data_IF_977719245681
#
_entry.id   IF_977719245681
#
_cell.length_a   1.000
_cell.length_b   1.000
_cell.length_c   1.000
_cell.angle_alpha   90.00
_cell.angle_beta   90.00
_cell.angle_gamma   90.00
#
_symmetry.space_group_name_H-M   'P 1'
#
loop_
_entity.id
_entity.type
_entity.pdbx_description
1 polymer ?
#
# COMPACT_ATOMS: atom_id res chain seq x y z
N UNK A 1 17.81 5.97 3.90
CA UNK A 1 17.01 6.48 4.62
C UNK A 1 16.67 5.04 5.35
N UNK A 2 15.93 4.92 6.63
CA UNK A 2 15.14 3.87 6.93
C UNK A 2 14.08 3.47 6.48
N UNK A 3 13.37 1.88 6.32
CA UNK A 3 12.47 1.47 5.46
C UNK A 3 11.43 2.45 6.70
N UNK A 4 10.12 2.49 5.68
CA UNK A 4 9.05 3.30 6.11
C UNK A 4 8.38 2.27 7.30
N UNK A 5 7.60 3.35 8.12
CA UNK A 5 6.72 2.73 9.78
C UNK A 5 5.54 3.09 9.68
N UNK A 6 4.92 1.63 9.81
CA UNK A 6 3.15 1.63 10.09
C UNK A 6 3.42 1.54 11.44
N UNK A 7 2.66 3.01 12.39
CA UNK A 7 2.12 3.12 13.72
C UNK A 7 1.08 2.09 13.86
N UNK A 8 1.20 1.17 15.21
CA UNK A 8 -0.36 0.65 15.37
C UNK A 8 -0.43 1.05 16.71
N UNK A 9 -1.32 1.28 17.00
CA UNK A 9 -2.06 1.01 18.32
C UNK A 9 -3.56 0.94 18.46
N UNK A 10 -3.47 0.62 19.80
CA UNK A 10 -5.07 0.18 20.24
C UNK A 10 -5.42 1.10 21.54
N UNK A 11 -6.64 1.14 20.98
CA UNK A 11 -7.69 1.93 22.11
C UNK A 11 -8.78 1.46 23.40
N UNK A 12 -8.45 0.32 23.06
CA UNK A 12 -8.30 -1.34 23.90
C UNK A 12 -7.98 -1.74 24.66
N UNK A 13 -7.99 -1.83 26.28
CA UNK A 13 -7.39 -2.36 27.02
C UNK A 13 -7.02 -3.98 26.90
N UNK A 14 -8.22 -4.61 26.86
CA UNK A 14 -7.94 -5.51 25.94
C UNK A 14 -6.75 -6.53 25.07
N UNK A 15 -7.08 -5.40 23.94
CA UNK A 15 -6.25 -6.14 22.24
C UNK A 15 -5.10 -5.33 22.40
N UNK A 16 -3.89 -5.89 22.36
CA UNK A 16 -2.71 -5.10 22.66
C UNK A 16 -2.28 -5.09 20.93
N UNK A 17 -1.56 -3.81 20.77
CA UNK A 17 -0.95 -3.57 19.05
C UNK A 17 -0.18 -4.33 18.78
N UNK A 18 0.69 -5.22 19.31
CA UNK A 18 1.51 -6.54 18.97
C UNK A 18 0.53 -7.59 18.65
N UNK A 19 -0.12 -7.78 19.05
CA UNK A 19 -1.33 -8.63 18.88
C UNK A 19 -2.05 -8.41 17.30
N UNK A 20 -2.55 -7.60 16.92
CA UNK A 20 -3.03 -6.89 15.24
C UNK A 20 -1.67 -6.90 14.77
N UNK A 21 -0.03 -6.88 14.92
CA UNK A 21 0.64 -7.08 14.09
C UNK A 21 1.15 -8.52 13.79
N UNK A 22 0.78 -9.45 15.19
CA UNK A 22 1.23 -11.00 14.53
C UNK A 22 -0.22 -11.66 13.59
N UNK A 23 -1.28 -10.70 14.22
CA UNK A 23 -2.30 -11.66 12.99
C UNK A 23 -2.10 -10.76 11.20
N UNK A 24 -1.57 -9.66 10.91
CA UNK A 24 -0.81 -9.10 9.29
C UNK A 24 -0.19 -10.00 9.44
N UNK A 25 1.55 -10.05 9.96
CA UNK A 25 2.85 -10.63 9.80
C UNK A 25 2.43 -12.34 10.09
N UNK A 26 1.45 -12.72 10.53
CA UNK A 26 0.82 -14.47 10.36
C UNK A 26 2.60 -15.05 10.95
N UNK A 27 2.86 -14.32 11.77
CA UNK A 27 4.71 -14.87 12.47
C UNK A 27 4.21 -14.07 14.12
N UNK A 28 5.16 -15.09 14.66
CA UNK A 28 5.17 -14.71 16.06
C UNK A 28 6.45 -13.42 16.49
N UNK A 29 5.91 -12.63 17.60
CA UNK A 29 6.34 -10.87 17.85
C UNK A 29 8.03 -11.52 18.12
N UNK A 30 8.68 -12.62 18.33
CA UNK A 30 10.20 -12.98 18.71
C UNK A 30 10.72 -12.80 17.85
N UNK A 31 10.70 -12.88 16.18
CA UNK A 31 11.17 -13.08 15.26
C UNK A 31 10.92 -11.92 14.34
N UNK A 32 11.83 -11.29 13.27
CA UNK A 32 12.34 -10.19 12.73
C UNK A 32 12.25 -8.94 13.69
N UNK A 33 12.75 -9.00 14.58
CA UNK A 33 12.85 -7.67 15.15
C UNK A 33 13.33 -6.68 14.87
N UNK A 34 13.27 -5.43 14.88
CA UNK A 34 14.30 -4.48 14.51
C UNK A 34 13.62 -2.99 15.33
N UNK A 35 15.12 -3.13 16.08
CA UNK A 35 15.23 -1.76 16.75
C UNK A 35 15.46 -0.29 16.10
N UNK A 36 14.40 0.25 16.63
CA UNK A 36 14.19 1.57 15.84
C UNK A 36 14.79 2.77 16.48
N UNK A 37 15.32 2.60 17.85
CA UNK A 37 15.95 3.75 18.69
C UNK A 37 17.18 3.36 19.34
N UNK A 38 18.29 3.71 19.48
CA UNK A 38 19.24 3.77 20.57
C UNK A 38 19.39 4.40 21.67
N UNK A 39 17.94 4.80 21.74
CA UNK A 39 17.31 5.32 23.53
C UNK A 39 17.28 4.11 24.22
N UNK A 40 17.05 4.75 25.40
CA UNK A 40 17.17 3.25 26.20
C UNK A 40 15.54 2.95 26.15
N UNK A 41 14.48 3.93 26.33
CA UNK A 41 13.73 3.23 25.60
C UNK A 41 13.93 2.28 24.67
N UNK A 42 13.49 0.83 24.66
CA UNK A 42 13.76 -0.16 23.32
C UNK A 42 12.30 -0.35 22.40
N UNK A 43 12.33 0.98 21.65
CA UNK A 43 11.63 1.19 20.28
C UNK A 43 11.89 -0.48 19.42
N UNK A 44 11.25 -1.39 19.58
CA UNK A 44 11.16 -2.52 18.86
C UNK A 44 10.01 -2.38 18.01
N UNK A 45 10.43 -2.17 16.50
CA UNK A 45 9.56 -2.49 15.20
C UNK A 45 9.77 -3.97 14.60
N UNK A 46 8.48 -4.47 13.90
CA UNK A 46 8.53 -6.15 13.60
C UNK A 46 8.61 -5.78 12.25
N UNK A 47 9.49 -6.43 11.35
CA UNK A 47 9.40 -6.54 9.94
C UNK A 47 8.42 -6.99 9.22
N UNK A 48 8.09 -6.57 7.77
CA UNK A 48 7.13 -7.00 6.92
C UNK A 48 7.25 -7.03 5.49
N UNK A 49 7.60 -7.81 5.48
CA UNK A 49 8.20 -7.67 3.63
C UNK A 49 6.40 -7.91 2.55
N UNK A 50 6.59 -6.76 2.21
CA UNK A 50 5.67 -6.88 1.04
C UNK A 50 5.95 -6.78 0.05
N UNK A 51 5.55 -8.22 -0.63
CA UNK A 51 5.73 -8.82 -1.91
C UNK A 51 4.55 -8.70 -3.16
N UNK A 52 4.81 -7.92 -4.25
CA UNK A 52 4.00 -8.22 -5.58
C UNK A 52 4.31 -8.37 -6.59
N UNK A 53 3.29 -8.51 -7.66
CA UNK A 53 3.72 -8.80 -9.12
C UNK A 53 4.95 -7.64 -9.41
N UNK A 54 5.08 -6.57 -9.04
CA UNK A 54 5.30 -5.35 -9.85
C UNK A 54 6.50 -4.89 -9.01
N UNK A 55 6.55 -5.11 -7.89
CA UNK A 55 7.60 -4.76 -6.29
C UNK A 55 7.67 -5.63 -5.09
N UNK A 56 9.18 -5.18 -4.96
CA UNK A 56 9.46 -5.99 -3.26
C UNK A 56 9.50 -4.69 -2.30
N UNK A 57 9.17 -4.36 -1.60
CA UNK A 57 9.37 -3.29 -0.25
C UNK A 57 9.60 -4.44 1.27
N UNK A 58 10.02 -3.19 2.11
CA UNK A 58 9.59 -3.48 3.32
C UNK A 58 9.12 -2.57 3.97
N UNK A 59 8.32 -2.69 4.98
CA UNK A 59 7.75 -1.72 5.83
C UNK A 59 8.04 -2.54 6.98
N UNK A 60 8.01 -1.17 8.50
CA UNK A 60 8.20 -2.03 9.83
C UNK A 60 6.73 -1.44 10.27
N UNK A 61 6.42 -2.65 10.76
CA UNK A 61 5.09 -2.46 11.97
C UNK A 61 5.64 -1.99 13.56
N UNK A 62 5.15 -0.54 14.03
CA UNK A 62 5.77 -0.75 15.67
C UNK A 62 4.22 -0.31 16.00
N UNK A 63 4.52 -1.69 17.04
CA UNK A 63 3.04 -1.35 18.62
C UNK A 63 4.00 -0.18 19.65
N UNK A 64 2.77 0.90 19.10
CA UNK A 64 2.85 1.77 20.11
C UNK A 64 2.23 1.50 21.48
N UNK A 65 2.58 1.18 22.73
CA UNK A 65 2.23 0.58 23.83
C UNK A 65 0.80 2.10 24.39
N UNK A 66 0.82 3.12 23.79
CA UNK A 66 -0.50 3.88 24.87
C UNK A 66 -1.73 4.32 23.47
N UNK A 67 -2.59 4.32 24.04
CA UNK A 67 -3.81 4.95 22.45
C UNK A 67 -2.97 6.91 22.83
N UNK A 68 -2.03 7.12 23.35
CA UNK A 68 -1.98 8.90 22.82
C UNK A 68 -1.06 9.28 21.93
N UNK A 69 -1.36 9.76 20.93
CA UNK A 69 -0.62 10.43 20.00
C UNK A 69 0.56 11.47 20.35
N UNK A 70 0.36 11.74 21.08
CA UNK A 70 1.24 12.98 21.71
C UNK A 70 2.67 11.79 22.43
N UNK A 71 2.74 10.59 22.36
CA UNK A 71 3.94 10.13 23.22
C UNK A 71 4.06 9.46 22.00
N UNK A 72 4.07 9.35 21.13
CA UNK A 72 5.04 8.59 20.24
C UNK A 72 5.93 9.64 19.32
N UNK A 73 7.06 9.18 19.73
CA UNK A 73 8.54 9.74 19.62
C UNK A 73 8.81 10.56 18.41
N UNK A 74 9.46 12.25 17.86
CA UNK A 74 9.63 12.25 16.32
C UNK A 74 10.69 11.39 16.25
N UNK A 75 10.99 10.71 16.34
CA UNK A 75 12.28 9.50 15.47
C UNK A 75 11.45 8.72 15.00
N UNK A 76 10.28 8.49 15.41
CA UNK A 76 9.21 7.21 14.84
C UNK A 76 8.02 8.17 13.65
N UNK A 77 7.47 9.28 14.31
CA UNK A 77 7.22 9.90 13.16
C UNK A 77 7.88 10.56 12.32
N UNK A 78 8.66 10.35 11.87
CA UNK A 78 9.46 11.31 10.59
C UNK A 78 9.93 10.05 9.91
N UNK A 79 8.99 8.70 9.92
CA UNK A 79 9.38 7.59 9.33
C UNK A 79 8.01 6.96 9.13
N UNK A 80 6.89 7.69 9.87
CA UNK A 80 5.76 7.05 9.84
C UNK A 80 5.10 7.36 8.35
N UNK A 81 4.52 6.81 7.45
CA UNK A 81 4.20 6.67 6.43
C UNK A 81 2.59 6.18 6.64
N UNK A 82 2.24 5.10 7.58
CA UNK A 82 0.82 4.53 7.50
C UNK A 82 0.70 4.49 9.43
N UNK A 83 -1.00 4.45 9.96
CA UNK A 83 -1.23 4.52 10.97
C UNK A 83 -2.38 3.03 10.73
N UNK A 84 -2.19 2.55 12.23
CA UNK A 84 -3.30 1.68 12.41
C UNK A 84 -3.70 1.58 13.71
N UNK A 85 -5.45 2.05 13.88
CA UNK A 85 -5.91 2.25 14.87
C UNK A 85 -6.51 1.21 15.46
N UNK A 86 -6.41 0.24 16.63
CA UNK A 86 -7.63 -0.59 16.86
C UNK A 86 -8.74 0.31 18.02
N UNK A 87 -9.56 -0.47 18.00
CA UNK A 87 -10.62 0.31 18.81
C UNK A 87 -11.60 -0.76 19.07
N UNK A 88 -12.62 -0.66 20.22
CA UNK A 88 -13.38 -1.41 20.93
C UNK A 88 -14.47 -1.02 19.97
N UNK A 89 -15.33 -1.37 18.88
CA UNK A 89 -16.51 -0.72 18.39
C UNK A 89 -17.74 -0.42 19.63
N UNK A 90 -17.71 -1.10 20.66
CA UNK A 90 -18.47 -1.00 22.01
C UNK A 90 -18.35 0.04 22.61
N UNK A 91 -17.45 0.57 23.10
CA UNK A 91 -16.67 1.43 23.19
C UNK A 91 -17.31 3.02 22.47
N UNK A 92 -18.32 3.25 22.42
CA UNK A 92 -18.69 4.69 22.17
C UNK A 92 -17.93 5.93 22.48
N UNK A 93 -17.29 6.02 23.70
CA UNK A 93 -16.28 7.01 23.61
C UNK A 93 -15.35 7.00 22.96
N UNK A 94 -14.68 6.45 22.10
CA UNK A 94 -13.72 6.37 21.14
C UNK A 94 -14.26 6.97 19.64
N UNK A 95 -15.75 7.62 19.40
CA UNK A 95 -16.08 8.43 18.69
C UNK A 95 -15.30 10.21 18.68
N UNK A 96 -15.28 10.25 20.11
CA UNK A 96 -14.90 11.63 20.90
C UNK A 96 -13.51 11.63 20.37
N UNK A 97 -12.38 10.46 20.57
CA UNK A 97 -11.31 10.69 20.29
C UNK A 97 -10.66 10.92 18.29
N UNK A 98 -11.77 10.46 17.68
CA UNK A 98 -11.57 10.46 16.14
C UNK A 98 -10.96 11.89 15.66
N UNK A 99 -11.89 12.97 16.10
CA UNK A 99 -11.24 14.41 15.50
C UNK A 99 -9.57 14.73 15.53
N UNK A 100 -9.26 14.14 16.70
CA UNK A 100 -8.04 13.99 17.20
C UNK A 100 -6.89 13.06 16.26
N UNK A 101 -7.55 12.10 16.46
CA UNK A 101 -6.88 11.15 15.46
C UNK A 101 -6.79 11.89 13.61
N UNK A 102 -7.35 12.09 13.23
CA UNK A 102 -7.66 13.02 12.03
C UNK A 102 -7.35 14.19 12.16
N UNK A 103 -6.88 14.79 13.16
CA UNK A 103 -5.81 16.19 12.90
C UNK A 103 -4.40 15.54 13.13
N UNK A 104 -3.88 14.29 13.23
CA UNK A 104 -2.80 14.28 13.91
C UNK A 104 -2.57 13.30 12.35
N UNK A 105 -3.08 12.61 12.00
CA UNK A 105 -3.19 12.12 10.37
C UNK A 105 -2.61 13.18 9.42
N UNK A 106 -3.56 14.52 9.66
CA UNK A 106 -3.72 15.53 8.56
C UNK A 106 -2.44 16.26 8.63
N UNK A 107 -1.52 16.56 9.79
CA UNK A 107 -0.60 17.77 10.68
C UNK A 107 0.78 16.51 10.49
N UNK A 108 0.55 15.53 9.68
CA UNK A 108 2.09 14.00 9.52
C UNK A 108 2.10 13.84 8.10
N UNK A 109 0.96 14.31 7.33
CA UNK A 109 0.92 13.98 5.95
C UNK A 109 1.19 12.47 6.20
N UNK A 110 -0.03 11.58 6.71
CA UNK A 110 -0.02 10.24 6.61
C UNK A 110 -1.58 9.64 5.92
N UNK A 111 -1.03 9.14 4.86
CA UNK A 111 -1.53 8.75 3.77
C UNK A 111 -2.53 7.61 4.13
N UNK A 112 -1.91 6.86 4.23
CA UNK A 112 -2.42 5.21 4.57
C UNK A 112 -2.92 5.29 6.34
N UNK A 113 -3.93 5.18 5.90
CA UNK A 113 -4.60 5.06 7.76
C UNK A 113 -5.98 4.65 7.81
N UNK A 114 -5.93 3.33 8.85
CA UNK A 114 -6.69 2.46 8.90
C UNK A 114 -7.47 2.47 10.43
N UNK A 115 -8.86 2.31 10.61
CA UNK A 115 -9.61 2.52 11.69
C UNK A 115 -9.78 1.10 11.96
N UNK A 116 -9.62 0.11 12.96
CA UNK A 116 -9.56 -1.47 13.22
C UNK A 116 -10.37 -1.79 14.03
N UNK A 117 -11.74 -2.43 13.63
CA UNK A 117 -11.90 -3.18 15.17
C UNK A 117 -12.39 -4.61 14.97
N UNK A 118 -12.92 -5.34 16.02
CA UNK A 118 -13.31 -6.91 15.46
C UNK A 118 -13.96 -7.00 14.58
N UNK A 119 -15.19 -6.18 15.27
CA UNK A 119 -16.83 -6.27 14.25
C UNK A 119 -17.45 -5.75 14.77
N UNK A 120 -17.94 -4.44 13.72
CA UNK A 120 -19.09 -2.59 13.72
C UNK A 120 -20.66 -3.50 14.70
N UNK A 121 -21.27 -2.47 14.79
CA UNK A 121 -22.62 -2.88 15.30
C UNK A 121 -23.73 -2.42 14.48
N UNK A 122 -24.54 -3.12 14.33
CA UNK A 122 -25.98 -2.89 13.27
C UNK A 122 -26.26 -1.16 13.58
N UNK A 123 -25.95 -1.17 15.04
CA UNK A 123 -27.37 -0.32 15.67
C UNK A 123 -26.39 0.48 16.56
N UNK A 124 -26.66 1.95 16.60
CA UNK A 124 -25.88 2.70 17.44
C UNK A 124 -26.56 3.12 18.92
N UNK A 125 -27.67 2.06 19.27
CA UNK A 125 -27.75 1.61 20.58
C UNK A 125 -26.80 0.41 21.39
N UNK A 126 -26.11 -0.02 20.32
CA UNK A 126 -25.05 -1.51 20.99
C UNK A 126 -23.92 -0.92 20.67
N UNK A 127 -23.58 -0.59 19.90
CA UNK A 127 -22.14 0.36 20.09
C UNK A 127 -21.92 1.33 18.30
N UNK A 128 -20.57 1.26 18.53
CA UNK A 128 -20.29 2.64 16.93
C UNK A 128 -20.59 1.38 15.70
N UNK A 129 -21.25 2.29 14.48
CA UNK A 129 -21.74 1.94 13.20
C UNK A 129 -20.43 2.04 12.50
N UNK A 130 -20.72 1.78 11.63
CA UNK A 130 -19.77 1.73 10.22
C UNK A 130 -20.45 3.28 9.69
N UNK A 131 -21.36 3.75 9.77
CA UNK A 131 -21.55 4.97 8.98
C UNK A 131 -21.38 6.01 10.50
N UNK A 132 -21.38 5.98 11.74
CA UNK A 132 -20.62 6.80 12.63
C UNK A 132 -19.28 7.02 12.32
N UNK A 133 -18.34 5.91 12.62
CA UNK A 133 -16.81 5.77 12.43
C UNK A 133 -16.62 6.71 11.06
N UNK A 134 -17.26 6.53 9.64
CA UNK A 134 -16.80 6.73 8.59
C UNK A 134 -17.47 8.91 8.61
N UNK A 135 -18.53 8.71 9.11
CA UNK A 135 -19.07 10.39 9.23
C UNK A 135 -18.13 11.39 10.03
N UNK A 136 -17.71 10.79 11.09
CA UNK A 136 -16.76 11.45 11.99
C UNK A 136 -15.42 11.31 11.69
N UNK A 137 -14.76 10.56 10.95
CA UNK A 137 -13.26 10.40 10.53
C UNK A 137 -13.01 9.70 8.80
N UNK A 138 -13.09 10.68 7.88
CA UNK A 138 -13.25 10.51 6.63
C UNK A 138 -11.72 10.33 5.87
N UNK A 139 -11.02 10.68 6.65
CA UNK A 139 -9.39 10.70 6.12
C UNK A 139 -9.00 9.26 7.07
N UNK A 140 -9.81 8.37 7.24
CA UNK A 140 -9.08 7.00 7.82
C UNK A 140 -10.49 6.04 7.30
N UNK A 141 -10.10 4.98 6.18
CA UNK A 141 -10.64 3.76 6.02
C UNK A 141 -10.96 2.65 7.52
N UNK A 142 -12.08 1.80 7.33
CA UNK A 142 -12.69 1.16 8.46
C UNK A 142 -12.40 -0.66 7.90
N UNK A 143 -11.77 -1.35 8.44
CA UNK A 143 -11.68 -2.74 8.44
C UNK A 143 -12.33 -3.06 9.27
N UNK A 144 -13.20 -4.69 9.37
CA UNK A 144 -13.37 -5.18 9.87
C UNK A 144 -12.56 -6.67 10.76
N UNK A 145 -11.75 -6.77 11.47
CA UNK A 145 -10.59 -7.79 11.54
C UNK A 145 -11.53 -9.46 11.67
N UNK A 146 -12.56 -8.98 11.84
CA UNK A 146 -13.20 -10.55 12.37
C UNK A 146 -15.12 -10.04 11.84
N UNK A 147 -15.22 -9.98 10.39
CA UNK A 147 -16.77 -9.74 9.91
C UNK A 147 -17.73 -10.75 10.36
N UNK A 148 -18.82 -10.65 10.03
CA UNK A 148 -20.15 -11.78 10.52
C UNK A 148 -19.71 -12.58 9.55
N UNK A 149 -20.30 -13.74 9.87
CA UNK A 149 -20.02 -15.26 8.82
C UNK A 149 -21.30 -14.54 7.51
N UNK A 150 -22.06 -14.10 7.91
CA UNK A 150 -23.39 -13.84 6.91
C UNK A 150 -22.81 -12.89 5.75
N UNK A 151 -22.37 -11.33 6.43
CA UNK A 151 -21.65 -10.56 5.76
C UNK A 151 -20.63 -11.25 4.82
N UNK A 152 -19.46 -12.18 5.42
CA UNK A 152 -18.22 -12.88 4.62
C UNK A 152 -18.62 -13.52 3.59
N UNK A 153 -20.14 -14.38 3.69
CA UNK A 153 -20.52 -15.32 2.65
C UNK A 153 -21.39 -14.29 1.85
N UNK A 154 -21.62 -13.08 1.70
CA UNK A 154 -22.46 -12.64 0.79
C UNK A 154 -21.14 -11.69 -0.42
N UNK A 155 -20.23 -11.51 0.32
CA UNK A 155 -18.96 -10.87 0.01
C UNK A 155 -18.55 -12.25 -1.24
N UNK A 156 -18.20 -13.33 -0.99
CA UNK A 156 -17.91 -14.25 -1.40
C UNK A 156 -18.53 -14.80 -2.98
N UNK A 157 -19.58 -14.14 -3.09
CA UNK A 157 -20.64 -15.16 -3.79
C UNK A 157 -20.46 -13.88 -5.24
N UNK A 158 -19.66 -12.95 -5.67
CA UNK A 158 -19.31 -12.51 -6.85
C UNK A 158 -18.35 -11.65 -7.19
N UNK A 159 -17.26 -12.50 -7.03
CA UNK A 159 -15.88 -12.60 -7.07
C UNK A 159 -15.19 -12.70 -5.97
N UNK A 160 -13.94 -13.27 -5.23
CA UNK A 160 -13.69 -12.85 -4.09
C UNK A 160 -12.63 -11.89 -3.43
N UNK A 161 -13.81 -11.07 -3.14
CA UNK A 161 -13.00 -9.62 -2.26
C UNK A 161 -12.57 -9.96 -1.12
N UNK A 162 -10.99 -9.84 -0.72
CA UNK A 162 -10.49 -9.87 0.71
C UNK A 162 -11.27 -9.80 1.78
N UNK A 163 -11.92 -10.36 2.82
CA UNK A 163 -12.56 -10.07 3.99
C UNK A 163 -11.19 -9.69 5.57
N UNK A 164 -11.66 -8.92 6.23
CA UNK A 164 -10.73 -9.28 7.41
C UNK A 164 -9.46 -9.24 7.35
N UNK A 165 -8.86 -9.63 8.26
CA UNK A 165 -6.76 -9.52 8.24
C UNK A 165 -6.73 -9.34 6.72
N UNK A 166 -7.06 -10.26 5.82
CA UNK A 166 -6.66 -10.26 4.23
C UNK A 166 -7.03 -8.73 3.39
N UNK A 167 -8.12 -8.15 3.82
CA UNK A 167 -8.35 -7.01 3.46
C UNK A 167 -7.83 -6.04 3.70
N UNK A 168 -6.95 -5.95 5.20
CA UNK A 168 -5.66 -5.17 5.47
C UNK A 168 -4.73 -5.29 5.24
N UNK A 169 -4.13 -6.82 4.84
CA UNK A 169 -3.24 -7.12 4.03
C UNK A 169 -3.18 -6.56 2.36
N UNK A 170 -4.31 -6.63 1.99
CA UNK A 170 -4.81 -5.72 0.72
C UNK A 170 -4.33 -4.60 0.26
N UNK A 171 -5.21 -3.30 1.60
CA UNK A 171 -4.69 -2.12 1.66
C UNK A 171 -3.20 -1.80 1.63
N UNK A 172 -2.37 -2.58 2.53
CA UNK A 172 -1.06 -2.42 2.48
C UNK A 172 -0.80 -2.51 1.16
N UNK A 173 -0.93 -3.81 0.44
CA UNK A 173 -0.04 -4.03 -0.65
C UNK A 173 -0.67 -2.91 -1.73
N UNK A 174 -1.55 -2.47 -1.75
CA UNK A 174 -2.19 -1.62 -2.91
C UNK A 174 -1.41 0.06 -2.83
N UNK A 175 -1.13 0.42 -1.26
CA UNK A 175 -0.44 1.17 -0.90
C UNK A 175 0.93 1.47 -1.19
N UNK A 176 1.08 2.42 -1.62
CA UNK A 176 3.00 2.83 -2.93
C UNK A 176 3.65 3.43 -1.51
N UNK A 177 4.80 2.20 -0.94
CA UNK A 177 5.18 2.66 0.37
C UNK A 177 6.51 3.94 -0.39
N UNK A 178 6.90 4.70 0.16
CA UNK A 178 8.25 5.04 -0.32
C UNK A 178 9.86 4.90 -0.43
N UNK A 179 9.77 3.61 -0.24
CA UNK A 179 11.05 2.60 -0.71
C UNK A 179 10.41 1.40 -1.14
N UNK A 180 9.44 1.75 -2.51
CA UNK A 180 9.43 0.23 -3.21
C UNK A 180 10.29 0.56 -4.50
N UNK A 181 10.64 -0.82 -4.62
CA UNK A 181 11.87 -1.52 -5.40
C UNK A 181 10.92 -1.97 -6.71
N UNK A 182 10.42 -1.16 -8.16
CA UNK A 182 9.53 -1.57 -9.02
C UNK A 182 11.05 -2.92 -9.30
N UNK A 183 10.23 -3.92 -10.30
CA UNK A 183 11.03 -5.08 -10.41
C UNK A 183 10.76 -4.56 -11.97
N UNK A 184 11.92 -3.69 -12.22
CA UNK A 184 11.84 -3.65 -14.05
C UNK A 184 12.22 -5.42 -14.34
N UNK A 185 11.45 -5.57 -14.74
CA UNK A 185 11.53 -6.67 -15.61
C UNK A 185 12.11 -6.85 -16.42
N UNK A 186 13.35 -7.47 -16.63
CA UNK A 186 14.29 -8.15 -17.67
C UNK A 186 13.35 -9.02 -18.82
N UNK A 187 12.77 -8.24 -19.14
CA UNK A 187 12.19 -8.55 -20.41
C UNK A 187 12.85 -9.09 -21.78
N UNK A 188 13.57 -10.51 -21.42
CA UNK A 188 14.32 -11.53 -22.23
C UNK A 188 13.49 -11.61 -23.63
N UNK A 189 13.79 -10.76 -24.47
CA UNK A 189 13.14 -10.98 -25.74
C UNK A 189 13.24 -12.75 -26.59
N UNK A 190 12.51 -12.97 -26.54
CA UNK A 190 12.77 -15.00 -26.56
C UNK A 190 11.33 -15.76 -27.19
N UNK A 191 11.28 -15.27 -28.44
CA UNK A 191 10.39 -15.94 -29.44
C UNK A 191 11.40 -15.65 -30.73
N UNK A 192 11.57 -16.22 -32.26
CA UNK A 192 11.25 -18.61 -31.65
C UNK A 192 12.24 -19.41 -31.49
N UNK A 193 12.54 -20.38 -32.03
CA UNK A 193 11.79 -21.51 -32.25
C UNK A 193 12.05 -23.13 -31.49
N UNK A 194 11.43 -23.46 -32.41
CA UNK A 194 11.47 -25.59 -32.25
C UNK A 194 12.83 -25.58 -32.73
N UNK A 195 13.26 -26.49 -31.99
CA UNK A 195 13.79 -28.16 -32.29
C UNK A 195 14.44 -29.15 -31.37
N UNK A 196 13.72 -30.40 -30.93
CA UNK A 196 13.99 -31.55 -30.63
C UNK A 196 14.72 -31.81 -28.87
N UNK A 197 14.49 -32.77 -28.46
CA UNK A 197 15.02 -33.17 -26.97
C UNK A 197 16.07 -34.00 -27.20
N UNK A 198 17.69 -33.45 -26.44
CA UNK A 198 19.16 -34.51 -26.50
C UNK A 198 20.06 -34.37 -25.07
N UNK A 199 19.30 -35.09 -24.09
CA UNK A 199 20.22 -35.50 -22.86
C UNK A 199 20.90 -34.87 -22.79
N UNK A 200 21.18 -35.09 -20.80
CA UNK A 200 22.70 -35.21 -20.19
C UNK A 200 23.31 -34.23 -20.09
N UNK A 201 23.80 -33.65 -18.57
CA UNK A 201 24.32 -33.59 -17.67
C UNK A 201 25.51 -34.60 -17.36
N UNK A 202 26.58 -34.33 -17.09
CA UNK A 202 27.20 -33.43 -16.29
C UNK A 202 28.77 -32.84 -16.47
N UNK A 203 28.85 -31.83 -16.00
CA UNK A 203 30.29 -31.05 -15.20
C UNK A 203 31.90 -31.04 -15.10
N UNK A 204 32.66 -30.68 -15.25
CA UNK A 204 32.79 -29.29 -14.55
C UNK A 204 34.07 -28.77 -14.90
N UNK A 205 34.58 -27.29 -14.42
CA UNK A 205 35.88 -26.63 -14.84
C UNK A 205 35.46 -25.90 -16.12
N UNK A 206 36.55 -25.16 -16.12
CA UNK A 206 37.13 -24.41 -15.91
C UNK A 206 37.33 -22.51 -16.10
N UNK A 207 37.02 -21.34 -15.49
CA UNK A 207 38.37 -20.36 -15.13
C UNK A 207 38.03 -19.16 -15.29
N UNK A 208 38.26 -18.16 -15.12
CA UNK A 208 38.47 -16.66 -15.69
C UNK A 208 37.46 -15.85 -15.46
N UNK A 209 36.90 -14.48 -14.60
CA UNK A 209 36.72 -13.50 -14.54
C UNK A 209 36.22 -12.75 -16.38
N UNK A 210 34.89 -11.55 -15.58
CA UNK A 210 35.13 -10.73 -15.96
C UNK A 210 33.59 -9.76 -15.92
N UNK A 211 33.58 -9.27 -14.78
CA UNK A 211 32.18 -8.40 -14.31
C UNK A 211 32.16 -7.11 -15.25
N UNK A 212 31.56 -7.12 -16.51
CA UNK A 212 32.06 -5.95 -17.49
C UNK A 212 30.59 -5.92 -18.58
N UNK A 213 29.96 -6.63 -18.37
CA UNK A 213 29.17 -6.39 -19.69
C UNK A 213 27.94 -6.28 -19.45
N UNK A 214 27.31 -4.80 -18.80
CA UNK A 214 26.26 -3.76 -18.78
C UNK A 214 26.43 -2.88 -20.19
N UNK A 215 25.97 -3.22 -21.11
CA UNK A 215 25.55 -2.52 -22.36
C UNK A 215 24.87 -1.19 -21.96
N UNK A 216 26.05 0.06 -22.46
CA UNK A 216 25.28 1.01 -22.30
C UNK A 216 24.26 1.15 -23.07
N UNK A 217 22.86 1.74 -22.06
CA UNK A 217 21.88 2.21 -23.26
C UNK A 217 22.16 3.06 -24.30
N UNK A 218 21.32 2.45 -25.35
CA UNK A 218 21.90 3.83 -26.60
C UNK A 218 21.28 4.73 -26.46
N UNK A 219 22.24 6.21 -27.23
CA UNK A 219 20.96 7.40 -27.40
C UNK A 219 19.94 7.50 -27.90
N UNK A 220 19.34 5.91 -28.19
CA UNK A 220 18.00 6.01 -29.17
C UNK A 220 17.11 5.06 -27.79
N UNK A 221 17.33 4.56 -27.22
CA UNK A 221 16.43 4.10 -26.26
C UNK A 221 16.37 4.86 -25.20
N UNK A 222 17.77 5.89 -24.92
CA UNK A 222 17.45 7.01 -23.69
C UNK A 222 16.06 8.05 -24.26
N UNK A 223 16.33 8.08 -25.35
CA UNK A 223 15.16 9.29 -26.02
C UNK A 223 13.79 8.80 -26.00
N UNK A 224 13.60 7.39 -26.08
CA UNK A 224 12.40 6.32 -26.41
C UNK A 224 11.44 6.88 -24.97
N UNK A 225 12.47 6.29 -23.76
CA UNK A 225 12.34 6.32 -22.69
C UNK A 225 11.68 7.71 -22.24
N UNK A 226 12.34 8.79 -22.38
CA UNK A 226 12.63 10.37 -22.00
C UNK A 226 10.94 11.29 -22.75
N UNK A 227 10.84 10.51 -24.13
CA UNK A 227 9.49 10.54 -24.68
C UNK A 227 8.38 10.26 -23.66
N UNK A 228 7.99 8.55 -23.22
CA UNK A 228 7.51 7.86 -22.58
C UNK A 228 7.23 8.65 -20.95
N UNK A 229 8.40 9.12 -20.35
CA UNK A 229 8.49 9.62 -19.50
C UNK A 229 7.61 10.87 -19.22
N UNK A 230 7.95 11.92 -20.38
CA UNK A 230 7.30 13.60 -20.29
C UNK A 230 5.79 12.93 -21.16
N UNK A 231 5.20 12.08 -21.70
CA UNK A 231 3.89 11.65 -22.00
C UNK A 231 3.54 11.43 -20.10
N UNK A 232 4.10 10.21 -19.69
CA UNK A 232 2.95 10.12 -18.23
C UNK A 232 3.14 11.87 -17.20
N UNK A 233 4.40 12.07 -17.32
CA UNK A 233 4.42 13.47 -16.20
C UNK A 233 3.43 14.83 -17.15
N UNK A 234 2.52 15.02 -18.14
CA UNK A 234 1.53 15.49 -18.75
C UNK A 234 0.25 15.11 -18.24
N UNK A 235 0.29 13.47 -18.55
CA UNK A 235 -1.19 13.22 -17.95
C UNK A 235 -0.98 12.92 -16.52
N UNK A 236 -0.32 12.65 -15.78
CA UNK A 236 -0.85 13.24 -14.41
C UNK A 236 -0.26 14.47 -13.48
N UNK A 237 -0.16 15.33 -14.32
CA UNK A 237 -0.28 16.69 -14.30
C UNK A 237 -1.90 17.36 -14.81
N UNK A 238 -2.25 16.89 -15.76
CA UNK A 238 -3.66 16.88 -15.75
C UNK A 238 -4.51 16.54 -14.89
N UNK A 239 -4.03 15.33 -14.35
CA UNK A 239 -4.88 14.69 -13.34
C UNK A 239 -4.97 15.64 -12.08
N UNK A 240 -3.99 15.69 -11.67
CA UNK A 240 -3.46 16.61 -10.49
C UNK A 240 -4.86 17.85 -10.66
N UNK A 241 -4.92 18.71 -11.81
CA UNK A 241 -5.21 19.56 -11.64
C UNK A 241 -6.95 19.60 -12.10
N UNK A 242 -7.24 18.17 -12.22
CA UNK A 242 -8.89 17.85 -12.04
C UNK A 242 -9.28 17.96 -10.83
N UNK A 243 -8.65 16.92 -9.49
CA UNK A 243 -9.56 17.33 -8.24
C UNK A 243 -9.82 18.76 -7.84
N UNK A 244 -8.99 19.46 -7.76
CA UNK A 244 -9.50 20.59 -7.09
C UNK A 244 -10.25 21.53 -8.31
N UNK A 245 -11.00 21.37 -9.34
CA UNK A 245 -12.00 22.18 -9.98
C UNK A 245 -13.09 21.53 -10.33
N UNK A 246 -13.18 20.35 -10.35
CA UNK A 246 -14.75 19.65 -10.61
C UNK A 246 -15.59 19.88 -9.43
N UNK A 247 -15.63 20.73 -8.43
CA UNK A 247 -16.25 20.79 -7.53
C UNK A 247 -17.88 21.72 -8.77
N UNK A 248 -17.74 22.16 -9.27
CA UNK A 248 -18.73 23.58 -10.36
C UNK A 248 -19.17 22.68 -11.52
N UNK A 249 -18.79 21.30 -11.80
CA UNK A 249 -18.59 21.23 -13.29
C UNK A 249 -20.16 20.24 -13.56
N UNK A 250 -20.67 20.24 -14.42
CA UNK A 250 -21.88 19.69 -14.55
C UNK A 250 -21.41 17.90 -15.11
N UNK A 251 -22.66 17.13 -15.27
CA UNK A 251 -22.43 15.95 -15.64
C UNK A 251 -22.25 16.01 -17.51
N UNK A 252 -22.31 16.58 -18.34
CA UNK A 252 -21.38 16.84 -19.11
C UNK A 252 -19.99 17.21 -19.55
N UNK A 253 -19.87 18.38 -18.66
CA UNK A 253 -18.66 18.60 -18.62
C UNK A 253 -17.36 17.47 -18.52
N UNK A 254 -17.93 16.87 -17.55
CA UNK A 254 -17.35 15.48 -16.66
C UNK A 254 -17.38 14.33 -17.68
N UNK A 255 -17.64 14.06 -18.09
CA UNK A 255 -18.05 13.40 -19.67
C UNK A 255 -17.30 13.44 -20.29
N UNK A 256 -16.90 15.15 -20.77
CA UNK A 256 -16.15 15.42 -22.45
C UNK A 256 -14.87 15.41 -21.60
N UNK A 257 -14.65 15.77 -20.23
CA UNK A 257 -12.92 15.62 -19.75
C UNK A 257 -12.41 13.97 -19.67
N UNK A 258 -13.42 13.15 -19.46
CA UNK A 258 -13.51 12.12 -19.17
C UNK A 258 -12.98 10.89 -20.51
N UNK A 259 -13.85 11.53 -21.74
CA UNK A 259 -13.03 11.28 -22.87
C UNK A 259 -12.42 11.58 -23.80
N UNK A 260 -11.55 12.91 -23.42
CA UNK A 260 -10.20 13.51 -23.69
C UNK A 260 -8.88 13.04 -23.00
N UNK A 261 -9.56 12.47 -21.68
CA UNK A 261 -8.23 11.69 -20.68
C UNK A 261 -8.24 10.51 -21.20
N UNK A 262 -9.28 10.01 -21.73
CA UNK A 262 -9.42 8.63 -22.39
C UNK A 262 -8.33 8.25 -24.06
N UNK A 263 -8.87 9.80 -24.80
CA UNK A 263 -7.85 9.92 -25.81
C UNK A 263 -6.81 9.74 -25.58
N UNK A 264 -6.37 10.48 -24.84
CA UNK A 264 -4.77 11.16 -24.34
C UNK A 264 -4.49 9.29 -23.83
N UNK A 265 -4.56 8.69 -23.18
CA UNK A 265 -3.93 7.71 -22.53
C UNK A 265 -4.44 6.45 -23.76
N UNK A 266 -5.54 6.25 -24.54
CA UNK A 266 -5.02 5.78 -25.56
C UNK A 266 -4.16 6.76 -26.87
N UNK A 267 -4.08 7.37 -27.01
CA UNK A 267 -2.46 8.16 -27.65
C UNK A 267 -1.24 7.79 -27.35
N UNK A 268 -1.56 7.64 -25.77
CA UNK A 268 -0.21 7.05 -25.26
C UNK A 268 0.22 5.46 -25.29
N UNK A 269 -0.85 4.48 -25.63
CA UNK A 269 -1.04 3.63 -25.49
C UNK A 269 -0.89 2.60 -26.99
N UNK A 270 -1.13 3.52 -28.26
CA UNK A 270 -1.31 2.94 -29.79
C UNK A 270 0.63 3.60 -30.51
N UNK A 271 1.04 4.68 -29.56
CA UNK A 271 2.14 5.23 -30.03
C UNK A 271 3.23 3.22 -29.55
N UNK A 272 2.88 2.38 -29.00
CA UNK A 272 3.64 1.69 -28.67
C UNK A 272 3.35 0.18 -29.53
N UNK A 273 2.54 0.26 -30.26
CA UNK A 273 1.74 -0.98 -31.67
C UNK A 273 2.88 -0.01 -32.62
N UNK A 274 2.93 1.04 -32.99
CA UNK A 274 2.78 1.68 -34.29
C UNK A 274 4.94 1.11 -34.43
N UNK A 275 5.57 1.04 -33.75
CA UNK A 275 7.23 0.28 -34.08
C UNK A 275 7.22 -0.54 -34.27
N UNK A 276 6.62 -1.51 -34.37
CA UNK A 276 6.50 -3.25 -34.75
C UNK A 276 6.23 -2.97 -36.10
N UNK A 277 6.16 -2.34 -37.05
CA UNK A 277 6.32 -2.41 -38.40
C UNK A 277 6.72 -1.54 -39.57
N UNK A 278 8.06 -1.40 -39.74
CA UNK A 278 8.73 -1.19 -40.75
C UNK A 278 9.78 -2.06 -40.61
#
# INVERSE_FOLDING_TARGET
>A
MGAPIVLVLSTDESVKPESVIERIRKLPNSEDQIKLSTEPSECIGYGYQIHTKYYDTKVILYAHGSAELATVSNAILKRTEGILIYFDAKDRTFLERLPAYSTFVQQHEIEFGILLCSTLQESSADGITYGEAKSQCTVLDVIELEPNAEDAEEEVAGAGEATGVDELIQAMHNYIWSNVNIHRGNRNTGATDEESPGLLSPNPADDGDNDADAAPITEEEERIIEAELNGFERLLTEVMNFQPNTSNWTRNERLMYAEELAEMFDNLVEEDETIGHT
#
